data_IF_267875746829
#
_entry.id   IF_267875746829
#
_cell.length_a   1.000
_cell.length_b   1.000
_cell.length_c   1.000
_cell.angle_alpha   90.00
_cell.angle_beta   90.00
_cell.angle_gamma   90.00
#
_symmetry.space_group_name_H-M   'P 1'
#
loop_
_entity.id
_entity.type
_entity.pdbx_description
1 polymer ?
#
# COMPACT_ATOMS: atom_id res chain seq x y z
N UNK A 1 2.50 -10.17 -2.64
CA UNK A 1 4.10 -9.74 -1.30
C UNK A 1 5.03 -10.95 -1.54
N UNK A 2 5.61 -10.20 -1.15
CA UNK A 2 7.29 -10.77 -1.01
C UNK A 2 7.60 -10.90 0.57
N UNK A 3 8.21 -11.74 1.17
CA UNK A 3 8.51 -11.91 2.43
C UNK A 3 10.14 -11.54 2.44
N UNK A 4 10.33 -11.30 3.14
CA UNK A 4 12.19 -10.65 3.51
C UNK A 4 12.66 -11.00 4.59
N UNK A 5 13.96 -11.30 4.81
CA UNK A 5 14.46 -11.73 6.24
C UNK A 5 14.75 -10.53 7.23
N UNK A 6 15.20 -9.43 6.23
CA UNK A 6 15.42 -8.57 7.37
C UNK A 6 14.43 -7.49 6.94
N UNK A 7 14.27 -6.45 7.79
CA UNK A 7 13.46 -5.03 7.77
C UNK A 7 14.64 -3.98 7.05
N UNK A 8 13.99 -3.33 5.91
CA UNK A 8 15.47 -2.34 5.29
C UNK A 8 15.78 -0.80 6.14
N UNK A 9 17.15 -0.78 6.25
CA UNK A 9 17.02 0.70 6.56
C UNK A 9 16.06 1.77 6.32
N UNK A 10 16.00 2.82 7.13
CA UNK A 10 14.88 3.61 6.51
C UNK A 10 15.23 4.55 5.48
N UNK A 11 16.39 4.86 5.41
CA UNK A 11 17.04 5.22 3.74
C UNK A 11 16.11 4.53 2.34
N UNK A 12 16.50 3.41 2.80
CA UNK A 12 15.97 2.72 1.74
C UNK A 12 14.37 2.77 1.72
N UNK A 13 13.95 2.44 2.56
CA UNK A 13 12.56 2.29 2.81
C UNK A 13 11.71 3.73 1.80
N UNK A 14 12.79 5.14 2.50
CA UNK A 14 12.35 5.78 1.62
C UNK A 14 12.52 6.71 0.14
N UNK A 15 13.53 5.53 -0.23
CA UNK A 15 13.91 5.60 -1.80
C UNK A 15 12.71 4.86 -2.62
N UNK A 16 12.12 4.06 -1.88
CA UNK A 16 11.00 2.95 -2.75
C UNK A 16 9.54 3.81 -2.38
N UNK A 17 9.75 5.09 -1.96
CA UNK A 17 8.02 5.51 -1.70
C UNK A 17 7.70 5.57 -2.63
N UNK A 18 6.48 5.40 -2.74
CA UNK A 18 5.44 4.88 -3.94
C UNK A 18 5.69 4.06 -4.89
N UNK A 19 6.61 3.27 -4.74
CA UNK A 19 6.91 1.82 -5.68
C UNK A 19 6.68 1.09 -4.64
N UNK A 20 7.48 0.74 -3.87
CA UNK A 20 7.01 -0.49 -2.95
C UNK A 20 7.29 -0.34 -1.71
N UNK A 21 6.06 -0.65 -0.82
CA UNK A 21 5.84 -0.74 0.63
C UNK A 21 6.32 -1.63 1.71
N UNK A 22 7.15 -1.45 1.99
CA UNK A 22 8.19 -2.20 3.47
C UNK A 22 6.99 -2.23 4.46
N UNK A 23 6.91 -3.42 5.33
CA UNK A 23 5.59 -3.04 6.48
C UNK A 23 6.38 -4.98 7.56
N UNK A 24 5.73 -5.09 8.35
CA UNK A 24 5.98 -6.39 9.44
C UNK A 24 4.43 -6.55 9.24
N UNK A 25 4.52 -7.76 9.08
CA UNK A 25 3.10 -8.82 9.46
C UNK A 25 3.48 -9.71 9.88
N UNK A 26 2.63 -9.81 11.59
CA UNK A 26 3.04 -10.93 12.57
C UNK A 26 4.14 -10.89 12.83
N UNK A 27 5.64 -10.00 12.69
CA UNK A 27 6.77 -10.63 12.86
C UNK A 27 7.29 -10.66 11.81
N UNK A 28 7.30 -11.11 10.56
CA UNK A 28 7.93 -10.79 9.54
C UNK A 28 7.99 -10.03 8.36
N UNK A 29 8.32 -9.71 8.55
CA UNK A 29 9.13 -8.67 7.59
C UNK A 29 8.39 -9.06 6.03
N UNK A 30 7.95 -7.82 5.53
CA UNK A 30 7.06 -7.78 4.21
C UNK A 30 7.22 -6.62 2.97
N UNK A 31 7.44 -6.96 1.81
CA UNK A 31 7.02 -5.79 1.00
C UNK A 31 6.04 -6.41 0.07
N UNK A 32 5.21 -5.48 -0.26
CA UNK A 32 4.06 -5.52 -1.41
C UNK A 32 4.92 -4.18 -2.63
N UNK A 33 4.07 -4.14 -3.80
CA UNK A 33 4.01 -3.16 -4.86
C UNK A 33 3.05 -1.87 -3.64
N UNK A 34 3.62 -0.85 -4.21
CA UNK A 34 2.45 0.47 -3.54
C UNK A 34 1.07 0.35 -3.58
N UNK A 35 -0.12 0.10 -2.93
CA UNK A 35 -1.53 0.02 -3.38
C UNK A 35 -1.64 1.51 -4.49
N UNK A 36 -2.12 0.99 -5.66
CA UNK A 36 -2.33 1.50 -6.78
C UNK A 36 -4.08 2.44 -6.27
N UNK A 37 -4.20 3.57 -5.97
CA UNK A 37 -5.50 4.10 -5.89
C UNK A 37 -6.35 3.48 -6.78
N UNK A 38 -7.58 2.68 -6.62
CA UNK A 38 -8.54 2.36 -7.72
C UNK A 38 -9.96 2.77 -6.48
N UNK A 39 -10.60 4.17 -6.73
CA UNK A 39 -11.65 4.72 -6.31
C UNK A 39 -13.12 3.31 -6.50
N UNK A 40 -13.74 3.54 -5.25
CA UNK A 40 -14.64 2.37 -5.38
C UNK A 40 -15.78 2.66 -6.57
N UNK A 41 -16.36 2.40 -6.98
CA UNK A 41 -17.51 2.21 -8.57
C UNK A 41 -18.64 3.28 -7.71
N UNK A 42 -18.80 4.43 -7.89
CA UNK A 42 -19.78 5.36 -7.22
C UNK A 42 -21.02 4.29 -7.50
N UNK A 43 -21.94 4.45 -6.38
CA UNK A 43 -23.41 3.66 -6.70
C UNK A 43 -24.00 4.96 -7.12
N UNK A 44 -25.31 4.67 -8.21
CA UNK A 44 -25.96 5.46 -9.05
C UNK A 44 -27.07 6.40 -7.69
N UNK A 45 -26.96 5.49 -6.31
CA UNK A 45 -27.42 6.56 -4.92
C UNK A 45 -26.91 7.51 -4.17
N UNK A 46 -25.70 7.00 -4.32
CA UNK A 46 -24.13 7.87 -4.42
C UNK A 46 -24.28 9.72 -4.92
N UNK A 47 -23.95 8.93 -6.26
CA UNK A 47 -24.49 10.14 -7.45
C UNK A 47 -25.52 11.00 -6.85
N UNK A 48 -26.89 10.44 -7.02
CA UNK A 48 -28.26 11.30 -6.53
C UNK A 48 -27.90 11.95 -5.47
N UNK A 49 -27.02 11.38 -4.10
CA UNK A 49 -27.37 12.41 -3.07
C UNK A 49 -26.13 13.63 -3.10
N UNK A 50 -25.05 13.58 -4.29
CA UNK A 50 -23.69 14.57 -4.64
C UNK A 50 -24.28 15.99 -5.29
N UNK A 51 -25.93 15.49 -5.87
CA UNK A 51 -26.14 16.62 -6.42
C UNK A 51 -27.14 17.73 -5.46
#
# INVERSE_FOLDING_TARGET
MARIDVLPSIEIIRGFRGILDFYVRRGTPCVRAWPRYRPAKQTAASLATAL
#
